data_IF_303388064704
#
_entry.id   IF_303388064704
#
_cell.length_a   1.000
_cell.length_b   1.000
_cell.length_c   1.000
_cell.angle_alpha   90.00
_cell.angle_beta   90.00
_cell.angle_gamma   90.00
#
_symmetry.space_group_name_H-M   'P 1'
#
loop_
_entity.id
_entity.type
_entity.pdbx_description
1 polymer ?
#
# COMPACT_ATOMS: atom_id res chain seq x y z
N UNK A 1 -2.61 -13.32 -28.06
CA UNK A 1 -3.27 -13.61 -26.14
C UNK A 1 -2.83 -15.29 -25.82
N UNK A 2 -2.79 -15.04 -24.06
CA UNK A 2 -2.04 -16.18 -23.77
C UNK A 2 -3.21 -16.64 -22.90
N UNK A 3 -3.08 -17.97 -22.84
CA UNK A 3 -4.31 -18.78 -21.68
C UNK A 3 -3.10 -19.37 -20.73
N UNK A 4 -3.33 -18.69 -19.84
CA UNK A 4 -3.02 -19.34 -18.27
C UNK A 4 -4.24 -20.81 -17.81
N UNK A 5 -3.32 -22.00 -17.79
CA UNK A 5 -4.27 -22.89 -17.26
C UNK A 5 -4.50 -23.06 -15.76
N UNK A 6 -6.09 -23.19 -15.73
CA UNK A 6 -6.71 -23.43 -14.54
C UNK A 6 -5.81 -24.41 -13.73
N UNK A 7 -5.66 -23.89 -12.28
CA UNK A 7 -4.76 -24.42 -11.65
C UNK A 7 -5.27 -23.83 -10.28
N UNK A 8 -4.95 -24.89 -8.79
CA UNK A 8 -5.05 -24.49 -7.58
C UNK A 8 -3.68 -24.55 -6.87
N UNK A 9 -3.69 -23.06 -6.30
CA UNK A 9 -2.42 -23.49 -5.05
C UNK A 9 -2.08 -24.53 -4.27
N UNK A 10 -0.99 -25.12 -3.85
CA UNK A 10 -1.06 -26.05 -3.10
C UNK A 10 -1.17 -25.24 -1.77
N UNK A 11 -1.39 -26.40 -0.71
CA UNK A 11 -0.98 -25.97 0.94
C UNK A 11 0.41 -25.92 1.26
N UNK A 12 1.23 -24.32 1.10
CA UNK A 12 3.06 -24.96 1.70
C UNK A 12 2.44 -23.55 2.89
N UNK A 13 3.70 -24.29 3.76
CA UNK A 13 4.29 -23.64 4.98
C UNK A 13 5.16 -21.99 4.65
N UNK A 14 3.92 -20.84 4.87
CA UNK A 14 5.13 -19.50 4.44
C UNK A 14 5.24 -18.90 5.94
N UNK A 15 6.46 -18.52 6.10
CA UNK A 15 6.77 -17.00 7.18
C UNK A 15 6.67 -16.15 6.94
N UNK A 16 5.92 -15.11 7.31
CA UNK A 16 5.60 -14.09 6.98
C UNK A 16 6.29 -12.90 7.80
N UNK A 17 7.00 -12.30 7.48
CA UNK A 17 7.71 -11.31 8.12
C UNK A 17 6.79 -9.57 8.43
N UNK A 18 6.87 -9.12 7.25
CA UNK A 18 5.81 -8.05 6.84
C UNK A 18 4.44 -7.97 6.34
N UNK A 19 3.39 -7.30 6.41
CA UNK A 19 1.96 -7.40 5.88
C UNK A 19 2.35 -6.59 4.72
N UNK A 20 1.81 -6.86 3.27
CA UNK A 20 1.77 -6.35 2.08
C UNK A 20 0.83 -6.04 1.76
N UNK A 21 0.60 -4.92 1.15
CA UNK A 21 -0.83 -4.88 0.84
C UNK A 21 -1.05 -4.43 -1.11
N UNK A 22 -2.18 -4.29 -1.60
CA UNK A 22 -2.11 -3.75 -3.05
C UNK A 22 -3.51 -2.87 -2.46
N UNK A 23 -3.56 -1.47 -3.30
CA UNK A 23 -4.44 -0.54 -3.15
C UNK A 23 -4.82 -0.22 -5.08
N UNK A 24 -6.55 -0.55 -5.39
CA UNK A 24 -6.88 -0.33 -6.76
C UNK A 24 -7.76 1.14 -6.09
N UNK A 25 -7.33 2.58 -6.90
CA UNK A 25 -8.13 3.39 -6.78
C UNK A 25 -8.93 3.27 -7.96
N UNK A 26 -10.26 3.64 -7.38
CA UNK A 26 -11.89 3.23 -7.82
C UNK A 26 -12.16 4.88 -8.26
N UNK A 27 -11.95 5.74 -7.27
CA UNK A 27 -12.19 7.20 -7.76
C UNK A 27 -11.57 8.06 -7.35
N UNK A 28 -10.94 9.30 -7.50
CA UNK A 28 -10.22 10.10 -7.04
C UNK A 28 -9.05 10.64 -7.32
N UNK A 29 -8.13 10.89 -6.55
CA UNK A 29 -6.17 11.30 -6.68
C UNK A 29 -5.56 11.20 -5.54
N UNK A 30 -4.94 10.67 -5.72
CA UNK A 30 -4.11 10.35 -4.10
C UNK A 30 -2.75 10.92 -4.39
N UNK A 31 -2.08 11.55 -3.69
CA UNK A 31 -0.21 11.19 -3.98
C UNK A 31 -0.06 9.87 -2.74
N UNK A 32 0.70 9.47 -3.24
CA UNK A 32 1.35 8.25 -2.37
C UNK A 32 2.98 8.64 -2.16
N UNK A 33 3.47 9.10 -0.98
CA UNK A 33 5.18 9.53 -0.56
C UNK A 33 5.44 7.95 0.12
N UNK A 34 6.31 8.00 -0.24
CA UNK A 34 7.37 6.90 -0.24
C UNK A 34 9.09 6.83 0.75
N UNK A 35 9.12 5.64 1.55
CA UNK A 35 10.27 6.27 2.78
C UNK A 35 11.14 4.53 3.00
N UNK A 36 12.45 4.80 3.42
CA UNK A 36 13.25 3.86 3.37
C UNK A 36 12.44 3.06 4.54
N UNK A 37 12.90 1.73 5.64
CA UNK A 37 13.02 1.09 6.75
C UNK A 37 13.20 2.38 7.93
N UNK A 38 13.99 3.27 7.46
CA UNK A 38 14.66 4.26 8.45
C UNK A 38 14.01 5.43 8.14
N UNK A 39 13.01 5.73 7.88
CA UNK A 39 11.43 6.59 8.04
C UNK A 39 12.25 7.80 6.97
N UNK A 40 13.07 7.72 5.72
CA UNK A 40 13.74 8.70 5.02
C UNK A 40 12.90 8.56 4.01
N UNK A 41 12.45 10.09 3.18
CA UNK A 41 11.78 10.15 2.42
C UNK A 41 12.35 10.19 0.88
N UNK A 42 11.85 8.99 0.34
CA UNK A 42 12.01 9.10 -1.13
C UNK A 42 11.51 9.88 -1.89
N UNK A 43 10.55 9.52 -2.88
CA UNK A 43 9.36 10.38 -3.54
C UNK A 43 7.80 10.08 -3.43
N UNK A 44 7.72 10.78 -4.27
CA UNK A 44 6.18 10.69 -4.13
C UNK A 44 5.52 10.52 -5.63
N UNK A 45 4.21 9.75 -5.59
CA UNK A 45 3.68 9.40 -6.96
C UNK A 45 2.73 9.84 -6.76
N UNK A 46 1.43 10.36 -8.31
CA UNK A 46 0.15 10.69 -8.20
C UNK A 46 -0.39 8.99 -8.45
N UNK A 47 -1.20 9.16 -7.96
CA UNK A 47 -2.39 7.87 -8.51
C UNK A 47 -3.59 9.02 -8.75
N UNK A 48 -4.39 7.88 -9.99
CA UNK A 48 -5.72 8.33 -10.50
C UNK A 48 -6.35 7.25 -10.34
N UNK A 49 -7.82 7.55 -10.75
CA UNK A 49 -8.94 6.04 -11.02
C UNK A 49 -8.65 5.55 -12.08
N UNK A 50 -8.50 3.72 -11.69
CA UNK A 50 -7.80 2.91 -12.58
C UNK A 50 -6.24 2.64 -12.14
N UNK A 51 -5.83 3.22 -11.72
CA UNK A 51 -4.38 3.01 -10.68
C UNK A 51 -4.37 1.85 -10.48
N UNK A 52 -3.13 1.21 -10.24
CA UNK A 52 -2.87 -0.25 -9.02
C UNK A 52 -2.00 0.25 -8.62
N UNK A 53 -1.37 0.09 -7.20
CA UNK A 53 -0.16 0.08 -6.48
C UNK A 53 -0.26 -1.18 -5.49
N UNK A 54 1.07 -1.45 -5.56
CA UNK A 54 1.35 -3.11 -4.85
C UNK A 54 2.62 -2.11 -3.62
N UNK A 55 2.01 -2.28 -2.73
CA UNK A 55 3.02 -1.55 -1.30
C UNK A 55 3.89 -3.10 -0.93
N UNK A 56 5.12 -3.02 -1.44
CA UNK A 56 5.92 -4.43 -1.09
C UNK A 56 7.00 -4.35 0.62
N UNK A 57 7.14 -3.25 0.46
CA UNK A 57 8.25 -3.31 1.70
C UNK A 57 8.12 -1.59 2.17
N UNK A 58 8.77 -0.85 2.85
CA UNK A 58 9.04 0.25 3.08
C UNK A 58 8.08 0.99 3.74
N UNK A 59 8.20 2.33 4.14
CA UNK A 59 7.15 3.16 4.56
C UNK A 59 6.28 3.69 3.25
N UNK A 60 4.79 3.81 3.80
CA UNK A 60 4.14 4.62 2.35
C UNK A 60 3.47 5.36 3.45
N UNK A 61 2.78 6.78 3.15
CA UNK A 61 1.74 7.64 3.55
C UNK A 61 1.00 8.16 2.07
N UNK A 62 -0.12 8.23 2.76
CA UNK A 62 -1.19 8.73 1.71
C UNK A 62 -1.87 9.93 2.25
N UNK A 63 -1.72 11.28 0.37
CA UNK A 63 -2.37 12.77 0.76
C UNK A 63 -3.53 12.19 -0.31
N UNK A 64 -4.95 12.17 0.13
CA UNK A 64 -6.06 12.77 -0.78
C UNK A 64 -6.06 13.79 -1.17
N UNK A 65 -6.08 14.35 -2.61
CA UNK A 65 -5.87 15.57 -3.29
C UNK A 65 -7.71 15.92 -3.58
N UNK A 66 -8.60 14.92 -3.79
CA UNK A 66 -10.09 14.79 -3.98
C UNK A 66 -10.45 13.73 -3.08
N UNK A 67 -12.37 13.88 -3.14
CA UNK A 67 -12.79 13.03 -2.56
C UNK A 67 -12.46 11.61 -3.34
N UNK A 68 -12.16 10.44 -2.67
CA UNK A 68 -11.10 9.09 -3.22
C UNK A 68 -11.45 7.95 -2.41
N UNK A 69 -12.10 6.88 -3.65
CA UNK A 69 -12.31 5.42 -2.92
C UNK A 69 -11.41 4.45 -3.61
N UNK A 70 -10.74 3.57 -2.29
CA UNK A 70 -10.07 2.76 -3.07
C UNK A 70 -10.45 1.56 -1.81
N UNK A 71 -9.75 0.29 -2.69
CA UNK A 71 -9.97 -1.06 -2.26
C UNK A 71 -8.53 -1.46 -1.99
N UNK A 72 -8.67 -1.58 -0.86
CA UNK A 72 -7.57 -2.40 -0.29
C UNK A 72 -6.81 -3.59 0.03
N UNK A 73 -6.68 -4.61 -0.39
CA UNK A 73 -6.26 -5.91 0.05
C UNK A 73 -5.12 -6.46 0.45
N UNK A 74 -4.66 -6.65 2.28
CA UNK A 74 -3.87 -6.79 2.64
C UNK A 74 -3.28 -8.43 2.60
N UNK A 75 -2.16 -9.07 2.82
CA UNK A 75 -1.75 -9.82 2.98
C UNK A 75 -2.39 -10.30 4.24
N UNK A 76 -2.44 -11.66 4.47
CA UNK A 76 -2.94 -12.14 5.94
C UNK A 76 -2.13 -13.08 6.40
N UNK A 77 -2.05 -13.50 7.59
CA UNK A 77 -3.50 -12.63 8.70
C UNK A 77 -3.48 -11.52 9.02
N UNK A 78 -4.61 -11.05 9.61
CA UNK A 78 -4.27 -9.36 10.11
C UNK A 78 -3.93 -9.47 11.75
N UNK A 79 -2.94 -9.09 11.75
CA UNK A 79 -2.43 -9.50 13.81
C UNK A 79 -3.13 -7.61 14.41
N UNK A 80 -3.42 -7.35 13.65
CA UNK A 80 -3.81 -5.96 14.70
C UNK A 80 -3.50 -4.84 14.30
N UNK A 81 -4.05 -3.48 14.54
CA UNK A 81 -3.44 -2.06 13.54
C UNK A 81 -1.51 -1.96 14.41
N UNK A 82 -1.71 -2.03 15.50
CA UNK A 82 -1.01 -1.63 16.54
C UNK A 82 0.06 -2.71 16.12
N UNK A 83 0.15 -4.08 15.80
CA UNK A 83 0.93 -4.98 15.55
C UNK A 83 1.74 -4.79 14.29
N UNK A 84 0.76 -4.85 13.14
CA UNK A 84 1.01 -4.52 11.75
C UNK A 84 1.89 -3.13 11.12
N UNK A 85 1.47 -2.17 11.88
CA UNK A 85 1.64 -1.02 11.55
C UNK A 85 2.88 -0.12 12.95
N UNK A 86 4.08 0.86 12.41
CA UNK A 86 4.34 1.70 12.55
C UNK A 86 3.88 2.79 12.31
N UNK A 87 3.12 3.40 13.65
CA UNK A 87 2.81 5.34 12.61
C UNK A 87 4.07 6.44 12.88
N UNK A 88 4.71 6.97 11.64
CA UNK A 88 5.38 8.26 11.91
C UNK A 88 4.62 9.09 11.07
N UNK A 89 5.61 10.27 11.80
CA UNK A 89 5.42 11.83 10.87
C UNK A 89 6.09 11.58 9.64
N UNK A 90 5.48 11.77 8.15
CA UNK A 90 5.22 11.48 6.63
C UNK A 90 5.06 13.15 6.50
N UNK A 91 5.69 13.41 5.09
CA UNK A 91 5.36 14.52 4.29
C UNK A 91 3.71 14.89 4.40
N UNK A 92 2.77 14.00 4.04
CA UNK A 92 1.79 14.29 4.15
C UNK A 92 0.93 14.70 5.30
N UNK A 93 1.97 14.85 6.09
CA UNK A 93 1.23 15.32 7.83
C UNK A 93 2.46 16.53 7.92
N UNK A 94 3.07 17.37 6.85
CA UNK A 94 3.60 18.40 6.67
C UNK A 94 2.68 19.34 6.17
N UNK A 95 2.04 19.97 7.42
CA UNK A 95 0.91 21.11 6.82
C UNK A 95 1.43 22.16 6.71
N UNK A 96 3.02 22.58 6.48
CA UNK A 96 3.13 23.79 5.61
C UNK A 96 3.41 25.14 6.35
N UNK A 97 2.57 25.07 7.64
CA UNK A 97 2.96 26.03 8.53
C UNK A 97 3.42 26.28 9.37
#
# INVERSE_FOLDING_TARGET
>A
SGVIKAHFHKKVHRDIFLTQEVLFIKKGKVTVNFYTIDKKYITSRLLNAGDVIFLCSGGHGFKMLEDTEMIEVKQGPYSGRDTDKEIFEGRENDSGK
#
